data_IF_866090253385
#
_entry.id   IF_866090253385
#
_cell.length_a   1.000
_cell.length_b   1.000
_cell.length_c   1.000
_cell.angle_alpha   90.00
_cell.angle_beta   90.00
_cell.angle_gamma   90.00
#
_symmetry.space_group_name_H-M   'P 1'
#
loop_
_entity.id
_entity.type
_entity.pdbx_description
1 polymer ?
#
# COMPACT_ATOMS: atom_id res chain seq x y z
N UNK A 1 -38.43 10.64 -31.70
CA UNK A 1 -37.77 9.70 -32.32
C UNK A 1 -37.57 8.69 -30.96
N UNK A 2 -38.15 7.05 -31.24
CA UNK A 2 -37.69 6.17 -30.04
C UNK A 2 -36.11 5.93 -29.94
N UNK A 3 -35.92 5.86 -29.28
CA UNK A 3 -34.59 4.77 -28.86
C UNK A 3 -34.51 3.58 -29.68
N UNK A 4 -35.69 2.60 -29.94
CA UNK A 4 -35.35 1.64 -31.08
C UNK A 4 -34.90 1.89 -32.74
N UNK A 5 -36.11 2.82 -32.95
CA UNK A 5 -35.49 4.24 -34.25
C UNK A 5 -34.53 3.96 -34.09
N UNK A 6 -33.84 4.76 -33.16
CA UNK A 6 -32.50 5.20 -33.53
C UNK A 6 -31.19 4.30 -33.29
N UNK A 7 -31.70 3.57 -32.58
CA UNK A 7 -30.81 1.72 -32.38
C UNK A 7 -30.77 1.35 -33.92
N UNK A 8 -31.42 1.09 -34.89
CA UNK A 8 -31.82 0.88 -36.07
C UNK A 8 -31.23 1.53 -37.04
N UNK A 9 -31.39 3.12 -37.44
CA UNK A 9 -30.49 3.87 -37.92
C UNK A 9 -28.84 3.56 -37.62
N UNK A 10 -28.53 3.65 -36.52
CA UNK A 10 -27.29 4.24 -36.40
C UNK A 10 -26.15 2.52 -36.33
N UNK A 11 -27.28 1.71 -35.85
CA UNK A 11 -26.62 0.02 -36.16
C UNK A 11 -26.07 -0.11 -37.55
N UNK A 12 -25.04 -0.47 -37.62
CA UNK A 12 -24.52 -1.19 -39.19
C UNK A 12 -23.99 -2.30 -38.76
N UNK A 13 -23.10 -2.84 -40.24
CA UNK A 13 -22.57 -4.27 -40.13
C UNK A 13 -21.87 -4.45 -39.06
N UNK A 14 -20.91 -3.35 -38.94
CA UNK A 14 -19.93 -3.15 -37.99
C UNK A 14 -19.59 -3.13 -37.06
N UNK A 15 -20.31 -2.21 -36.57
CA UNK A 15 -21.04 -1.37 -35.21
C UNK A 15 -23.08 -1.94 -34.43
N UNK A 16 -23.23 -2.36 -33.86
CA UNK A 16 -24.22 -2.87 -33.29
C UNK A 16 -24.96 -1.61 -32.02
N UNK A 17 -25.82 -1.04 -32.46
CA UNK A 17 -26.17 0.21 -30.72
C UNK A 17 -27.28 -0.13 -30.78
N UNK A 18 -26.89 -0.73 -29.20
CA UNK A 18 -28.07 -1.16 -27.95
C UNK A 18 -29.21 0.04 -27.85
N UNK A 19 -30.60 -0.52 -27.42
CA UNK A 19 -31.31 0.56 -27.15
C UNK A 19 -30.75 1.32 -25.75
N UNK A 20 -30.00 0.74 -25.06
CA UNK A 20 -29.66 1.40 -23.77
C UNK A 20 -28.57 2.31 -24.30
N UNK A 21 -27.85 2.49 -25.12
CA UNK A 21 -26.45 3.26 -26.06
C UNK A 21 -27.49 4.37 -26.87
N UNK A 22 -28.53 4.00 -27.40
CA UNK A 22 -29.50 4.82 -28.72
C UNK A 22 -30.05 5.65 -27.59
N UNK A 23 -30.37 5.37 -26.14
CA UNK A 23 -31.41 6.33 -25.51
C UNK A 23 -29.91 7.42 -24.60
N UNK A 24 -28.77 6.67 -24.66
CA UNK A 24 -27.52 7.70 -23.80
C UNK A 24 -27.44 8.58 -25.03
N UNK A 25 -27.11 8.33 -26.60
CA UNK A 25 -26.90 9.02 -27.36
C UNK A 25 -28.11 10.10 -27.91
N UNK A 26 -29.59 9.80 -28.00
CA UNK A 26 -30.42 10.77 -27.80
C UNK A 26 -30.82 12.02 -26.67
N UNK A 27 -30.24 11.25 -25.23
CA UNK A 27 -29.81 12.41 -24.14
C UNK A 27 -28.38 13.22 -24.32
N UNK A 28 -27.92 12.47 -24.42
CA UNK A 28 -26.25 13.26 -24.56
C UNK A 28 -26.59 14.87 -26.15
N UNK A 29 -27.33 14.03 -27.32
CA UNK A 29 -27.54 15.16 -28.24
C UNK A 29 -28.76 16.34 -27.93
N UNK A 30 -29.94 15.72 -27.14
CA UNK A 30 -30.17 16.87 -26.71
C UNK A 30 -29.90 17.78 -25.67
N UNK A 31 -28.53 17.31 -24.90
CA UNK A 31 -27.86 18.26 -23.77
C UNK A 31 -26.80 19.29 -24.75
N UNK A 32 -26.33 18.94 -25.70
CA UNK A 32 -24.94 19.23 -26.31
C UNK A 32 -25.40 19.94 -27.15
N UNK A 33 -26.50 19.73 -28.36
CA UNK A 33 -26.36 20.61 -29.40
C UNK A 33 -28.62 20.99 -29.02
N UNK A 34 -29.29 20.29 -28.91
CA UNK A 34 -30.65 20.66 -28.48
C UNK A 34 -31.35 20.08 -29.64
N UNK A 35 -32.26 18.98 -29.55
CA UNK A 35 -32.96 18.37 -30.95
C UNK A 35 -33.36 18.92 -32.13
N UNK A 36 -34.09 20.16 -31.70
CA UNK A 36 -34.23 21.26 -32.79
C UNK A 36 -33.09 21.71 -33.74
N UNK A 37 -32.54 22.05 -32.95
CA UNK A 37 -30.68 22.32 -33.79
C UNK A 37 -30.31 21.34 -34.55
N UNK A 38 -29.89 20.04 -34.01
CA UNK A 38 -29.77 19.10 -34.41
C UNK A 38 -30.19 18.34 -35.82
N UNK A 39 -31.82 18.45 -35.53
CA UNK A 39 -32.67 18.22 -36.72
C UNK A 39 -32.30 19.43 -38.29
N UNK A 40 -31.99 20.06 -37.66
CA UNK A 40 -31.54 21.81 -38.77
C UNK A 40 -30.22 21.20 -39.46
N UNK A 41 -29.47 21.11 -38.29
CA UNK A 41 -27.83 20.58 -38.86
C UNK A 41 -27.88 19.66 -39.36
N UNK A 42 -28.72 18.18 -39.62
CA UNK A 42 -28.78 17.05 -40.03
C UNK A 42 -29.15 17.62 -41.60
N UNK A 43 -30.32 18.46 -41.72
CA UNK A 43 -31.28 18.63 -42.74
C UNK A 43 -30.34 19.42 -43.66
N UNK A 44 -29.52 20.49 -43.27
CA UNK A 44 -28.40 21.50 -44.03
C UNK A 44 -27.15 20.70 -44.28
N UNK A 45 -26.83 19.58 -43.69
CA UNK A 45 -25.77 18.93 -43.83
C UNK A 45 -25.81 17.82 -45.11
N UNK A 46 -27.30 17.55 -44.76
CA UNK A 46 -27.48 16.40 -46.32
C UNK A 46 -27.84 17.39 -47.30
N UNK A 47 -27.82 18.50 -47.37
CA UNK A 47 -28.63 19.26 -48.83
C UNK A 47 -26.89 19.99 -49.16
N UNK A 48 -26.22 20.42 -48.46
CA UNK A 48 -24.91 20.66 -48.39
C UNK A 48 -24.09 19.32 -48.96
N UNK A 49 -24.10 18.23 -48.71
CA UNK A 49 -23.65 17.09 -49.43
C UNK A 49 -24.05 17.04 -50.80
N UNK A 50 -25.59 16.90 -51.28
CA UNK A 50 -25.81 16.84 -52.71
C UNK A 50 -25.43 18.40 -53.49
N UNK A 51 -24.58 18.78 -52.86
CA UNK A 51 -24.49 20.20 -54.23
C UNK A 51 -22.96 20.31 -53.91
N UNK A 52 -22.29 19.52 -53.25
CA UNK A 52 -20.63 19.78 -52.60
C UNK A 52 -20.02 17.87 -53.00
N UNK A 53 -18.64 18.14 -53.79
CA UNK A 53 -17.78 17.06 -53.96
C UNK A 53 -17.93 15.93 -52.78
N UNK A 54 -18.25 16.61 -51.80
CA UNK A 54 -17.70 15.87 -50.67
C UNK A 54 -18.68 14.86 -50.39
N UNK A 55 -17.97 13.45 -50.25
CA UNK A 55 -18.66 11.80 -50.18
C UNK A 55 -18.94 11.66 -49.08
N UNK A 56 -19.01 12.72 -47.50
CA UNK A 56 -19.16 12.86 -46.21
C UNK A 56 -18.94 14.27 -45.40
N UNK A 57 -19.77 14.08 -44.73
CA UNK A 57 -19.63 15.66 -43.73
C UNK A 57 -20.44 15.29 -42.30
N UNK A 58 -20.56 15.94 -41.39
CA UNK A 58 -20.48 15.72 -39.66
C UNK A 58 -21.61 16.90 -39.18
N UNK A 59 -22.26 16.65 -38.79
CA UNK A 59 -22.88 16.80 -37.49
C UNK A 59 -21.95 16.70 -36.77
N UNK A 60 -21.72 18.12 -35.59
CA UNK A 60 -21.13 18.79 -34.43
C UNK A 60 -21.67 19.65 -33.32
N UNK A 61 -20.97 18.67 -32.19
CA UNK A 61 -21.70 19.80 -30.67
C UNK A 61 -21.13 21.23 -31.20
N UNK A 62 -21.21 22.27 -29.90
CA UNK A 62 -20.80 23.45 -29.70
C UNK A 62 -19.17 23.25 -29.86
N UNK A 63 -18.83 22.52 -28.91
CA UNK A 63 -17.05 22.46 -28.92
C UNK A 63 -16.61 21.56 -29.84
N UNK A 64 -17.03 21.50 -31.39
CA UNK A 64 -16.56 20.95 -32.69
C UNK A 64 -16.56 19.20 -32.65
N UNK A 65 -16.79 19.02 -31.56
CA UNK A 65 -17.25 16.76 -31.45
C UNK A 65 -18.19 16.54 -32.44
N UNK A 66 -17.54 15.59 -33.10
CA UNK A 66 -18.43 14.96 -34.33
C UNK A 66 -19.34 14.27 -33.90
N UNK A 67 -20.77 13.99 -34.25
CA UNK A 67 -21.86 13.51 -33.03
C UNK A 67 -22.82 12.85 -34.34
N UNK A 68 -22.77 12.64 -35.67
CA UNK A 68 -23.11 11.69 -36.81
C UNK A 68 -22.37 12.63 -37.93
N UNK A 69 -21.70 11.18 -38.58
CA UNK A 69 -21.66 11.19 -40.20
C UNK A 69 -22.58 10.67 -41.09
N UNK A 70 -22.79 11.73 -42.16
CA UNK A 70 -23.72 11.63 -42.47
C UNK A 70 -22.98 11.31 -44.32
N UNK A 71 -23.45 10.50 -44.87
CA UNK A 71 -22.41 10.55 -46.50
C UNK A 71 -23.32 9.82 -47.15
N UNK A 72 -22.80 9.94 -48.74
CA UNK A 72 -23.19 9.18 -50.10
C UNK A 72 -22.74 7.89 -49.56
N UNK A 73 -23.55 6.95 -49.69
CA UNK A 73 -23.24 5.68 -49.99
C UNK A 73 -23.59 5.19 -51.73
N UNK A 74 -22.85 5.56 -52.12
CA UNK A 74 -22.60 5.14 -54.06
C UNK A 74 -22.94 3.30 -54.33
N UNK A 75 -22.97 3.12 -54.98
CA UNK A 75 -23.61 3.35 -57.05
C UNK A 75 -24.84 2.86 -57.16
N UNK A 76 -26.04 3.33 -58.04
CA UNK A 76 -26.62 3.04 -59.06
C UNK A 76 -27.30 3.61 -59.90
N UNK A 77 -27.00 4.71 -60.80
CA UNK A 77 -27.89 5.91 -61.52
C UNK A 77 -28.27 6.37 -60.82
N UNK A 78 -27.65 8.15 -60.86
CA UNK A 78 -27.79 9.30 -61.67
C UNK A 78 -28.79 10.39 -60.61
N UNK A 79 -29.11 10.22 -59.52
CA UNK A 79 -29.73 10.97 -58.64
C UNK A 79 -29.44 10.12 -57.33
N UNK A 80 -29.23 11.39 -56.08
CA UNK A 80 -28.46 10.05 -55.04
C UNK A 80 -29.45 9.91 -53.63
N UNK A 81 -30.46 8.66 -53.51
CA UNK A 81 -31.09 8.38 -53.06
C UNK A 81 -30.44 7.63 -51.43
N UNK A 82 -29.25 7.16 -51.61
CA UNK A 82 -28.89 6.42 -50.95
C UNK A 82 -27.80 7.35 -49.37
N UNK A 83 -28.60 7.80 -48.58
CA UNK A 83 -27.58 8.67 -47.26
C UNK A 83 -27.50 7.84 -46.21
N UNK A 84 -26.05 7.40 -45.94
CA UNK A 84 -26.00 6.73 -44.85
C UNK A 84 -25.60 7.69 -43.56
N UNK A 85 -25.89 6.90 -42.41
CA UNK A 85 -25.88 7.27 -41.24
C UNK A 85 -25.22 7.04 -40.49
N UNK A 86 -24.04 6.99 -39.57
CA UNK A 86 -23.16 6.55 -39.09
C UNK A 86 -23.15 7.60 -37.51
N UNK A 87 -22.96 7.41 -36.13
CA UNK A 87 -21.86 8.10 -35.36
C UNK A 87 -20.77 7.64 -35.10
N UNK A 88 -20.39 8.38 -35.34
CA UNK A 88 -18.51 8.41 -34.90
C UNK A 88 -18.23 7.92 -33.75
N UNK A 89 -17.72 6.50 -33.01
CA UNK A 89 -17.19 5.88 -31.89
C UNK A 89 -15.99 6.40 -31.69
N UNK A 90 -15.88 6.02 -29.94
CA UNK A 90 -14.46 6.22 -29.53
C UNK A 90 -14.68 5.35 -28.32
N UNK A 91 -12.88 4.81 -28.09
CA UNK A 91 -12.58 3.35 -27.71
C UNK A 91 -12.92 4.13 -26.14
N UNK A 92 -13.29 3.32 -25.48
CA UNK A 92 -13.58 3.86 -23.51
C UNK A 92 -12.22 2.93 -23.26
N UNK A 93 -11.01 3.38 -22.38
CA UNK A 93 -10.26 2.90 -21.62
C UNK A 93 -10.44 2.85 -20.49
N UNK A 94 -9.73 2.06 -19.41
CA UNK A 94 -9.93 1.46 -18.28
C UNK A 94 -7.94 1.82 -17.92
N UNK A 95 -7.74 2.14 -17.33
CA UNK A 95 -6.23 1.88 -16.42
C UNK A 95 -6.27 1.83 -14.64
N UNK A 96 -6.01 0.55 -14.27
CA UNK A 96 -6.05 0.08 -13.25
C UNK A 96 -4.58 0.02 -12.97
N UNK A 97 -5.09 0.57 -11.19
CA UNK A 97 -3.74 0.43 -10.87
C UNK A 97 -3.29 -0.90 -9.77
N UNK A 98 -4.25 -1.67 -9.80
CA UNK A 98 -4.19 -3.15 -8.95
C UNK A 98 -4.82 -4.05 -10.32
N UNK A 99 -4.31 -5.26 -9.83
CA UNK A 99 -5.02 -6.17 -10.85
C UNK A 99 -6.30 -6.12 -10.57
N UNK A 100 -7.02 -6.69 -11.50
CA UNK A 100 -8.90 -6.66 -11.38
C UNK A 100 -9.49 -7.20 -12.66
N UNK A 101 -10.19 -7.86 -12.39
CA UNK A 101 -11.42 -8.72 -12.90
C UNK A 101 -12.41 -7.77 -13.28
N UNK A 102 -13.07 -7.17 -14.33
CA UNK A 102 -14.11 -6.17 -14.03
C UNK A 102 -15.61 -7.13 -15.24
N UNK A 103 -16.39 -7.53 -14.51
CA UNK A 103 -17.98 -7.71 -15.60
C UNK A 103 -18.80 -6.99 -15.73
N UNK A 104 -19.26 -6.93 -16.73
CA UNK A 104 -20.44 -5.66 -17.25
C UNK A 104 -21.18 -6.39 -17.94
N UNK A 105 -22.47 -5.22 -18.50
CA UNK A 105 -23.43 -5.27 -19.43
C UNK A 105 -22.95 -4.38 -20.25
N UNK A 106 -22.78 -4.83 -21.90
CA UNK A 106 -23.08 -3.95 -23.27
C UNK A 106 -23.52 -4.31 -24.01
N UNK A 107 -24.46 -3.97 -24.58
CA UNK A 107 -25.13 -4.33 -25.93
C UNK A 107 -26.22 -5.70 -25.80
N UNK A 108 -26.36 -5.47 -24.19
CA UNK A 108 -27.06 -6.89 -23.54
C UNK A 108 -26.25 -8.29 -24.01
N UNK A 109 -25.00 -8.16 -23.70
CA UNK A 109 -24.07 -9.05 -23.87
C UNK A 109 -23.19 -8.67 -22.20
N UNK A 110 -23.40 -10.14 -21.50
CA UNK A 110 -22.01 -10.04 -20.59
C UNK A 110 -20.47 -9.74 -21.10
N UNK A 111 -20.10 -8.75 -20.37
CA UNK A 111 -18.14 -8.46 -21.01
C UNK A 111 -17.77 -9.15 -19.60
N UNK A 112 -16.76 -9.46 -19.84
CA UNK A 112 -15.49 -10.01 -18.53
C UNK A 112 -14.11 -9.12 -19.34
N UNK A 113 -13.43 -8.34 -18.45
CA UNK A 113 -12.06 -7.95 -18.65
C UNK A 113 -11.23 -7.79 -17.82
N UNK A 114 -10.22 -8.27 -17.57
CA UNK A 114 -9.02 -8.22 -16.83
C UNK A 114 -7.99 -7.72 -16.80
N UNK A 115 -7.59 -6.62 -15.97
CA UNK A 115 -6.62 -5.43 -16.12
C UNK A 115 -5.07 -6.08 -15.11
N UNK A 116 -3.99 -5.74 -15.73
CA UNK A 116 -2.97 -5.87 -14.58
C UNK A 116 -2.61 -4.54 -14.35
N UNK A 117 -1.68 -4.07 -13.15
CA UNK A 117 -1.42 -2.80 -12.84
C UNK A 117 -0.60 -1.79 -13.40
N UNK A 118 -1.20 -0.75 -13.91
CA UNK A 118 -0.92 0.16 -14.95
C UNK A 118 -1.28 -0.54 -16.41
N UNK A 119 -1.65 -1.33 -16.94
CA UNK A 119 -2.34 -1.49 -18.09
C UNK A 119 -3.52 -0.65 -18.23
N UNK A 120 -3.67 -0.82 -19.75
CA UNK A 120 -4.61 -0.15 -20.27
C UNK A 120 -5.52 -1.09 -21.17
N UNK A 121 -6.34 -1.27 -21.06
CA UNK A 121 -6.97 -2.19 -21.70
C UNK A 121 -8.82 -1.26 -21.68
N UNK A 122 -9.29 -1.82 -23.42
CA UNK A 122 -10.27 -1.30 -24.14
C UNK A 122 -11.93 -1.97 -23.09
N UNK A 123 -13.05 -1.15 -23.15
CA UNK A 123 -13.75 -1.70 -22.60
C UNK A 123 -15.02 -2.34 -24.39
N UNK A 124 -14.52 -1.27 -25.02
CA UNK A 124 -15.43 -1.09 -26.22
C UNK A 124 -15.28 0.13 -26.78
N UNK A 125 -16.17 -0.01 -27.89
CA UNK A 125 -16.27 1.29 -28.96
C UNK A 125 -17.73 1.43 -28.68
N UNK A 126 -17.79 3.41 -28.08
CA UNK A 126 -18.68 3.81 -27.95
C UNK A 126 -19.74 5.04 -28.96
N UNK A 127 -20.94 4.95 -29.05
CA UNK A 127 -20.92 6.03 -30.05
C UNK A 127 -21.04 7.55 -28.79
N UNK A 128 -21.76 8.87 -29.48
CA UNK A 128 -21.17 10.07 -28.37
C UNK A 128 -22.45 9.94 -27.51
N UNK A 129 -22.17 9.74 -26.28
CA UNK A 129 -22.74 9.48 -25.11
C UNK A 129 -22.13 10.40 -23.35
N UNK A 130 -22.98 10.53 -22.60
CA UNK A 130 -22.25 10.26 -21.04
C UNK A 130 -22.81 8.81 -20.22
N UNK A 131 -22.04 7.99 -20.12
CA UNK A 131 -21.74 6.50 -19.38
C UNK A 131 -21.64 6.11 -18.31
N UNK A 132 -22.81 5.61 -17.53
CA UNK A 132 -22.67 5.13 -16.47
C UNK A 132 -23.07 3.72 -15.98
N UNK A 133 -22.16 2.84 -17.05
CA UNK A 133 -21.89 1.19 -16.69
C UNK A 133 -22.33 0.43 -15.38
N UNK A 134 -23.10 0.30 -15.06
CA UNK A 134 -22.60 -0.72 -13.55
C UNK A 134 -21.84 -2.12 -14.12
N UNK A 135 -21.21 -1.85 -13.24
CA UNK A 135 -20.29 -3.45 -13.48
C UNK A 135 -19.92 -4.15 -11.47
N UNK A 136 -18.83 -5.21 -12.09
CA UNK A 136 -18.86 -5.77 -10.89
C UNK A 136 -17.03 -5.73 -11.03
N UNK A 137 -16.55 -5.36 -10.12
CA UNK A 137 -14.94 -5.26 -9.74
C UNK A 137 -14.55 -5.99 -8.75
N UNK A 138 -13.46 -7.24 -9.23
CA UNK A 138 -13.13 -8.11 -8.22
C UNK A 138 -11.52 -8.12 -8.46
N UNK A 139 -11.00 -8.13 -7.08
CA UNK A 139 -9.50 -8.07 -6.72
C UNK A 139 -9.00 -9.20 -5.93
N UNK A 140 -7.93 -9.15 -5.36
CA UNK A 140 -7.59 -9.57 -4.34
C UNK A 140 -8.18 -9.34 -2.58
N UNK A 141 -8.49 -8.11 -2.79
CA UNK A 141 -9.42 -7.83 -1.60
C UNK A 141 -10.84 -8.36 -1.59
N UNK A 142 -11.24 -8.63 -2.54
CA UNK A 142 -12.85 -9.00 -2.64
C UNK A 142 -13.94 -8.16 -4.04
N UNK A 143 -15.04 -8.10 -3.90
CA UNK A 143 -15.75 -7.39 -5.02
C UNK A 143 -16.64 -6.61 -5.28
N UNK A 144 -16.49 -5.91 -5.57
CA UNK A 144 -16.97 -4.24 -5.24
C UNK A 144 -17.93 -3.98 -6.59
N UNK A 145 -19.33 -3.78 -6.33
CA UNK A 145 -20.42 -3.08 -6.87
C UNK A 145 -20.59 -1.91 -7.29
N UNK A 146 -20.52 -0.96 -8.23
CA UNK A 146 -20.78 0.19 -8.56
C UNK A 146 -20.83 0.54 -10.46
N UNK A 147 -20.08 1.35 -10.93
CA UNK A 147 -20.27 2.01 -12.21
C UNK A 147 -18.70 2.06 -12.95
N UNK A 148 -18.80 1.73 -13.87
CA UNK A 148 -17.62 2.46 -15.12
C UNK A 148 -18.27 3.65 -15.84
N UNK A 149 -17.80 4.84 -15.16
CA UNK A 149 -17.93 6.25 -15.79
C UNK A 149 -17.41 6.60 -16.90
N UNK A 150 -17.65 6.99 -18.14
CA UNK A 150 -16.64 7.96 -19.01
C UNK A 150 -17.59 8.78 -19.86
N UNK A 151 -17.43 9.90 -20.53
CA UNK A 151 -17.79 10.73 -20.93
C UNK A 151 -17.34 11.53 -22.61
N UNK A 152 -17.54 10.79 -23.86
CA UNK A 152 -17.53 11.20 -25.02
C UNK A 152 -16.75 12.92 -24.98
N UNK A 153 -17.15 13.80 -24.06
CA UNK A 153 -16.54 15.09 -23.94
C UNK A 153 -15.35 15.12 -23.73
N UNK A 154 -14.79 14.06 -22.51
CA UNK A 154 -13.40 14.21 -22.26
C UNK A 154 -12.12 14.13 -22.68
N UNK A 155 -12.65 14.14 -23.98
CA UNK A 155 -11.15 13.71 -25.28
C UNK A 155 -11.67 14.10 -26.58
N UNK A 156 -10.81 14.84 -27.29
CA UNK A 156 -10.98 15.01 -28.61
C UNK A 156 -10.43 13.66 -29.61
N UNK A 157 -10.16 12.94 -28.85
CA UNK A 157 -8.97 11.75 -29.32
C UNK A 157 -10.01 10.83 -29.50
N UNK A 158 -9.68 9.38 -30.36
CA UNK A 158 -10.11 8.26 -30.76
C UNK A 158 -10.30 7.18 -29.26
N UNK A 159 -9.61 7.83 -28.20
CA UNK A 159 -9.80 7.07 -26.95
C UNK A 159 -10.45 8.24 -25.64
N UNK A 160 -11.58 7.63 -25.06
CA UNK A 160 -11.76 8.38 -23.90
C UNK A 160 -11.62 7.43 -22.18
N UNK A 161 -10.88 7.92 -21.59
CA UNK A 161 -10.63 7.55 -20.33
C UNK A 161 -12.06 7.29 -19.63
N UNK A 162 -12.00 6.33 -18.86
CA UNK A 162 -13.25 5.30 -17.67
C UNK A 162 -12.38 5.83 -16.34
N UNK A 163 -13.05 5.90 -15.85
CA UNK A 163 -13.49 6.32 -14.45
C UNK A 163 -13.89 5.27 -13.42
N UNK A 164 -13.57 4.64 -12.82
CA UNK A 164 -13.62 3.51 -11.45
C UNK A 164 -14.89 4.48 -10.47
N UNK A 165 -15.89 3.87 -10.27
CA UNK A 165 -16.79 4.64 -9.05
C UNK A 165 -17.40 3.61 -8.38
N UNK A 166 -16.88 2.55 -7.73
CA UNK A 166 -17.20 1.27 -6.99
C UNK A 166 -17.53 1.95 -5.59
N UNK A 167 -18.10 1.42 -4.94
CA UNK A 167 -18.58 1.08 -3.43
C UNK A 167 -17.63 0.42 -2.53
N UNK A 168 -17.22 1.16 -1.60
CA UNK A 168 -16.23 1.28 -1.15
C UNK A 168 -16.07 2.18 0.27
N UNK A 169 -15.43 0.66 1.72
CA UNK A 169 -15.24 1.36 2.90
C UNK A 169 -14.31 2.11 3.10
N UNK A 170 -13.85 3.23 3.94
CA UNK A 170 -12.69 3.14 4.90
C UNK A 170 -12.56 2.75 6.27
N UNK A 171 -11.84 2.42 6.64
CA UNK A 171 -11.63 2.29 8.27
C UNK A 171 -10.54 3.10 8.40
N UNK A 172 -10.42 3.93 9.83
CA UNK A 172 -9.87 4.55 10.21
C UNK A 172 -9.33 4.23 11.59
N UNK A 173 -8.30 3.80 11.88
CA UNK A 173 -7.36 2.49 12.79
C UNK A 173 -7.22 3.81 14.68
N UNK A 174 -7.21 3.74 15.26
CA UNK A 174 -6.66 4.17 16.40
C UNK A 174 -6.20 3.19 16.91
N UNK A 175 -4.88 3.40 17.33
CA UNK A 175 -3.79 2.42 17.93
C UNK A 175 -3.77 2.68 19.56
N UNK A 176 -3.97 2.15 20.82
CA UNK A 176 -3.31 2.08 21.91
C UNK A 176 -2.45 1.11 22.55
N UNK A 177 -1.83 1.80 23.79
CA UNK A 177 -1.20 0.67 24.30
C UNK A 177 -0.22 0.31 24.13
N UNK A 178 0.47 1.01 22.79
CA UNK A 178 1.63 0.58 21.73
C UNK A 178 3.22 0.82 22.42
N UNK A 179 3.11 1.29 23.58
CA UNK A 179 4.26 2.09 24.42
C UNK A 179 5.66 0.67 24.91
N UNK A 180 6.71 0.26 24.75
CA UNK A 180 7.53 -0.74 25.01
C UNK A 180 7.37 -1.41 23.65
N UNK A 181 6.45 -1.24 22.32
CA UNK A 181 6.45 -2.19 21.20
C UNK A 181 7.83 -1.70 20.29
N UNK A 182 8.31 -2.14 19.12
CA UNK A 182 9.10 -1.31 18.11
C UNK A 182 8.30 -0.97 17.19
N UNK A 183 8.28 0.32 16.65
CA UNK A 183 7.48 1.15 15.65
C UNK A 183 7.69 0.56 14.77
N UNK A 184 9.21 -0.21 14.21
CA UNK A 184 9.09 -0.64 13.01
C UNK A 184 8.57 -1.67 12.80
N UNK A 185 8.55 -2.51 13.70
CA UNK A 185 7.83 -3.54 13.08
C UNK A 185 6.39 -4.12 13.75
N UNK A 186 5.22 -2.43 13.64
CA UNK A 186 3.87 -1.83 13.58
C UNK A 186 3.32 -2.43 12.43
N UNK A 187 2.24 -3.28 12.84
CA UNK A 187 1.44 -3.39 11.37
C UNK A 187 -0.05 -3.85 11.33
N UNK A 188 -0.58 -2.83 11.18
CA UNK A 188 -2.51 -3.35 10.96
C UNK A 188 -2.71 -4.12 9.92
N UNK A 189 -3.32 -5.56 10.80
CA UNK A 189 -4.00 -6.53 9.54
C UNK A 189 -5.03 -6.44 9.64
N UNK A 190 -6.25 -5.73 8.40
CA UNK A 190 -7.18 -5.91 7.59
C UNK A 190 -7.50 -6.89 6.68
N UNK A 191 -8.28 -7.84 7.17
CA UNK A 191 -8.62 -9.01 6.17
C UNK A 191 -7.26 -9.98 5.66
N UNK A 192 -6.24 -10.14 6.99
CA UNK A 192 -5.30 -10.84 6.56
C UNK A 192 -4.02 -9.77 5.61
N UNK A 193 -4.66 -8.97 5.16
CA UNK A 193 -3.72 -7.76 4.50
C UNK A 193 -2.71 -7.19 5.86
N UNK A 194 -1.18 -7.04 5.83
CA UNK A 194 -0.33 -6.61 6.47
C UNK A 194 -0.33 -5.14 5.81
N UNK A 195 -0.24 -4.31 6.84
CA UNK A 195 -0.12 -2.72 6.10
C UNK A 195 0.57 -2.02 7.31
N UNK A 196 1.16 -1.28 6.34
CA UNK A 196 1.97 -0.49 7.89
C UNK A 196 1.04 0.52 8.35
N UNK A 197 1.36 0.99 9.60
CA UNK A 197 1.01 2.31 10.19
C UNK A 197 1.10 3.69 9.08
N UNK A 198 -0.36 4.16 8.62
CA UNK A 198 0.30 5.76 7.96
C UNK A 198 -0.36 6.85 9.19
N UNK A 199 0.12 7.77 8.86
CA UNK A 199 -0.16 9.04 9.81
C UNK A 199 -1.68 9.87 9.56
N UNK A 200 -2.09 9.23 8.95
CA UNK A 200 -3.91 9.69 8.53
C UNK A 200 -4.76 8.85 9.30
N UNK A 201 -3.94 7.11 9.64
CA UNK A 201 -4.90 6.22 10.54
C UNK A 201 -5.50 5.83 9.62
N UNK A 202 -5.50 5.95 8.33
CA UNK A 202 -6.96 5.23 7.10
C UNK A 202 -6.33 4.79 6.32
N UNK A 203 -6.99 3.72 6.20
CA UNK A 203 -7.57 2.47 5.49
C UNK A 203 -8.30 2.54 4.09
N UNK A 204 -8.62 2.38 2.83
CA UNK A 204 -9.38 2.87 1.89
C UNK A 204 -9.62 1.31 0.89
N UNK A 205 -10.61 1.80 0.31
CA UNK A 205 -10.68 0.28 -1.01
C UNK A 205 -11.17 -1.01 -0.03
N UNK A 206 -11.66 -0.92 0.82
CA UNK A 206 -12.27 -1.94 1.37
C UNK A 206 -14.03 -2.71 1.01
N UNK A 207 -14.15 -3.50 0.06
CA UNK A 207 -15.64 -4.13 -0.13
C UNK A 207 -16.74 -4.07 0.85
N UNK A 208 -18.11 -3.86 0.54
CA UNK A 208 -19.17 -3.62 1.61
C UNK A 208 -19.80 -5.38 1.76
N UNK A 209 -19.08 -6.29 0.84
CA UNK A 209 -19.74 -7.89 0.87
C UNK A 209 -19.60 -8.10 1.52
N UNK A 210 -18.35 -7.80 2.56
CA UNK A 210 -18.14 -9.34 3.54
C UNK A 210 -17.53 -8.64 4.88
N UNK A 211 -17.33 -9.31 5.73
CA UNK A 211 -17.07 -9.08 7.14
C UNK A 211 -15.57 -8.25 7.09
N UNK A 212 -15.04 -6.75 7.82
CA UNK A 212 -14.07 -6.38 7.76
C UNK A 212 -13.63 -7.31 9.12
N UNK A 213 -12.18 -8.08 9.26
CA UNK A 213 -11.70 -8.29 10.74
C UNK A 213 -10.36 -7.42 10.87
N UNK A 214 -10.14 -7.08 11.68
CA UNK A 214 -9.33 -5.98 11.83
C UNK A 214 -8.43 -6.06 13.54
N UNK A 215 -7.08 -6.32 13.36
CA UNK A 215 -6.15 -6.19 13.95
C UNK A 215 -4.84 -5.67 14.31
N UNK A 216 -3.91 -5.56 15.01
CA UNK A 216 -2.29 -5.40 14.52
C UNK A 216 -1.70 -5.64 15.47
N UNK A 217 -0.68 -5.68 14.73
CA UNK A 217 0.40 -6.77 15.43
C UNK A 217 1.90 -5.89 15.84
N UNK A 218 2.45 -6.17 16.75
CA UNK A 218 3.53 -5.37 17.45
C UNK A 218 4.23 -6.76 17.52
N UNK A 219 5.44 -5.75 17.70
CA UNK A 219 7.38 -6.71 18.29
C UNK A 219 7.70 -6.25 19.71
N UNK A 220 8.14 -6.74 20.65
CA UNK A 220 9.20 -6.06 21.39
C UNK A 220 10.25 -7.45 21.79
N UNK A 221 11.64 -7.42 21.32
CA UNK A 221 12.84 -8.10 20.94
C UNK A 221 12.32 -9.27 20.44
N UNK A 222 11.59 -10.19 20.74
CA UNK A 222 11.88 -11.80 19.95
C UNK A 222 10.25 -11.70 19.68
N UNK A 223 9.45 -11.15 20.85
CA UNK A 223 7.83 -11.77 21.21
C UNK A 223 6.89 -10.65 20.27
N UNK A 224 6.46 -11.57 19.62
CA UNK A 224 5.17 -10.89 19.04
C UNK A 224 3.89 -10.33 19.69
N UNK A 225 3.30 -9.44 19.98
CA UNK A 225 1.83 -9.00 20.42
C UNK A 225 1.14 -8.60 19.41
N UNK A 226 -0.20 -9.33 19.66
CA UNK A 226 -1.12 -8.92 18.92
C UNK A 226 -1.98 -7.44 19.82
N UNK A 227 -2.94 -6.77 18.97
CA UNK A 227 -4.39 -6.00 19.99
C UNK A 227 -5.24 -7.60 19.86
N UNK A 228 -6.30 -6.24 20.84
CA UNK A 228 -7.64 -6.99 20.69
C UNK A 228 -7.91 -7.14 18.67
N UNK A 229 -8.69 -7.93 18.38
CA UNK A 229 -9.96 -8.13 17.09
C UNK A 229 -10.76 -7.12 17.45
N UNK A 230 -11.13 -6.79 16.07
CA UNK A 230 -12.52 -5.95 15.94
C UNK A 230 -13.27 -6.58 14.42
N UNK A 231 -14.37 -6.41 14.62
CA UNK A 231 -15.02 -7.48 13.42
C UNK A 231 -16.59 -6.47 13.18
N UNK A 232 -16.38 -6.04 11.73
CA UNK A 232 -17.17 -4.59 11.72
C UNK A 232 -17.71 -6.23 10.37
N UNK A 233 -19.24 -5.82 10.99
CA UNK A 233 -19.89 -6.98 9.88
C UNK A 233 -20.50 -6.47 8.75
N UNK A 234 -20.60 -7.14 7.35
CA UNK A 234 -20.99 -6.70 6.29
C UNK A 234 -22.18 -5.78 6.29
N UNK A 235 -23.10 -5.88 7.16
CA UNK A 235 -24.34 -5.22 7.27
C UNK A 235 -24.23 -3.88 7.79
N UNK A 236 -23.43 -3.49 8.72
CA UNK A 236 -23.27 -2.70 9.00
C UNK A 236 -22.17 -1.62 9.16
N UNK A 237 -21.18 -2.13 7.62
CA UNK A 237 -20.25 -1.44 7.16
C UNK A 237 -20.53 -0.09 6.65
N UNK A 238 -19.92 1.29 6.87
CA UNK A 238 -20.80 2.36 6.97
C UNK A 238 -19.11 2.74 5.36
N UNK A 239 -19.58 4.03 5.18
CA UNK A 239 -18.48 4.72 4.20
C UNK A 239 -17.00 4.96 4.94
N UNK A 240 -17.39 5.40 5.91
CA UNK A 240 -16.36 5.59 7.01
C UNK A 240 -16.64 4.75 8.05
N UNK A 241 -15.53 4.05 8.63
CA UNK A 241 -15.54 2.88 10.28
C UNK A 241 -14.80 3.91 10.74
N UNK A 242 -14.62 3.59 11.69
CA UNK A 242 -13.50 3.91 13.21
C UNK A 242 -13.46 3.00 13.98
N UNK A 243 -12.35 2.74 14.26
CA UNK A 243 -12.18 1.27 15.08
C UNK A 243 -10.58 1.48 16.12
N UNK A 244 -11.00 1.32 17.61
CA UNK A 244 -9.54 1.33 18.55
C UNK A 244 -9.32 -0.28 18.65
N UNK A 245 -8.26 -0.33 18.35
CA UNK A 245 -7.52 -1.72 18.68
C UNK A 245 -6.53 -1.18 20.23
N UNK A 246 -6.15 -1.75 21.20
CA UNK A 246 -5.77 -1.64 22.33
C UNK A 246 -4.75 -3.34 22.45
N UNK A 247 -3.13 -3.11 22.43
CA UNK A 247 -2.61 -3.87 23.35
C UNK A 247 -2.75 -4.10 24.87
N UNK A 248 -2.32 -5.44 24.99
CA UNK A 248 -2.24 -5.60 26.72
C UNK A 248 -0.98 -5.01 27.01
N UNK A 249 -1.11 -3.82 28.01
CA UNK A 249 -0.08 -2.99 28.46
C UNK A 249 1.00 -3.62 29.63
N UNK A 250 -0.05 -4.34 29.95
CA UNK A 250 0.45 -5.06 31.12
C UNK A 250 1.39 -6.28 31.01
N UNK A 251 1.19 -7.09 30.07
CA UNK A 251 1.64 -8.02 29.34
C UNK A 251 3.11 -7.67 28.33
N UNK A 252 2.80 -6.65 28.13
CA UNK A 252 4.40 -6.05 26.72
C UNK A 252 5.41 -5.15 28.18
N UNK A 253 4.67 -4.65 28.98
CA UNK A 253 5.82 -3.94 30.34
C UNK A 253 5.84 -5.05 30.98
N UNK A 254 5.42 -6.10 31.59
CA UNK A 254 5.93 -7.44 32.27
C UNK A 254 7.16 -8.37 31.53
N UNK A 255 6.59 -8.67 30.23
CA UNK A 255 7.51 -9.27 29.48
C UNK A 255 8.95 -8.06 29.18
N UNK A 256 9.11 -7.08 28.89
CA UNK A 256 10.47 -6.01 28.71
C UNK A 256 10.94 -6.22 30.17
N UNK A 257 9.79 -5.62 31.12
CA UNK A 257 10.43 -5.95 32.54
C UNK A 257 11.89 -7.05 33.05
N UNK A 258 11.01 -8.16 32.57
CA UNK A 258 11.39 -9.90 32.63
C UNK A 258 12.79 -9.75 31.40
N UNK A 259 12.69 -9.31 30.89
CA UNK A 259 13.51 -9.30 29.57
C UNK A 259 15.30 -8.37 30.28
N UNK A 260 14.46 -7.01 30.54
CA UNK A 260 15.93 -6.25 31.12
C UNK A 260 16.40 -6.98 32.19
N UNK A 261 15.64 -7.76 33.30
CA UNK A 261 16.04 -8.38 34.52
C UNK A 261 17.37 -9.16 33.74
N UNK A 262 17.14 -9.93 33.48
CA UNK A 262 17.62 -11.21 32.68
C UNK A 262 18.79 -10.53 31.94
N UNK A 263 18.81 -9.86 31.35
CA UNK A 263 19.85 -8.84 30.25
C UNK A 263 20.75 -8.74 31.64
N UNK A 264 20.25 -7.82 32.56
CA UNK A 264 20.98 -7.18 33.49
C UNK A 264 22.11 -8.89 34.54
N UNK A 265 21.31 -9.85 34.93
CA UNK A 265 21.95 -10.75 35.24
C UNK A 265 23.02 -11.46 34.39
N UNK A 266 22.72 -11.65 33.19
CA UNK A 266 23.58 -12.16 32.29
C UNK A 266 24.91 -10.81 32.04
N UNK A 267 24.24 -9.92 31.96
CA UNK A 267 25.85 -8.90 32.03
C UNK A 267 26.86 -9.07 33.09
N UNK A 268 26.03 -8.97 34.53
CA UNK A 268 26.47 -9.34 36.01
C UNK A 268 27.27 -10.40 35.61
N UNK A 269 26.45 -11.50 34.86
CA UNK A 269 27.74 -12.97 35.72
C UNK A 269 29.21 -12.75 34.43
N UNK A 270 28.70 -12.36 33.43
CA UNK A 270 29.71 -12.08 32.31
C UNK A 270 30.88 -11.59 32.83
N UNK A 271 30.52 -10.12 33.87
CA UNK A 271 31.58 -9.32 34.45
C UNK A 271 32.17 -9.78 35.67
N UNK A 272 31.82 -11.03 36.32
CA UNK A 272 31.91 -11.49 37.25
C UNK A 272 33.09 -12.73 36.79
N UNK A 273 32.53 -13.35 35.57
CA UNK A 273 33.70 -14.61 35.19
C UNK A 273 34.93 -13.44 34.68
N UNK A 274 34.34 -12.61 34.05
CA UNK A 274 35.62 -11.62 33.20
C UNK A 274 36.32 -11.30 34.20
N UNK A 275 36.12 -10.67 35.57
CA UNK A 275 37.02 -10.27 36.55
C UNK A 275 37.61 -11.57 37.19
N UNK A 276 37.74 -12.54 37.36
CA UNK A 276 37.89 -13.84 37.80
C UNK A 276 39.05 -14.53 36.69
N UNK A 277 38.94 -15.09 35.15
CA UNK A 277 39.61 -15.16 34.16
C UNK A 277 40.64 -13.74 34.07
N UNK A 278 40.32 -12.46 34.58
CA UNK A 278 41.31 -11.22 34.47
C UNK A 278 42.33 -11.33 35.58
N UNK A 279 42.18 -11.70 36.87
CA UNK A 279 43.03 -11.90 38.19
C UNK A 279 43.81 -13.23 37.72
N UNK A 280 43.24 -14.34 37.36
CA UNK A 280 44.20 -15.40 36.48
C UNK A 280 45.39 -15.52 35.94
N UNK A 281 44.40 -14.14 34.46
CA UNK A 281 45.91 -13.58 33.61
C UNK A 281 46.99 -13.20 34.34
N UNK A 282 46.36 -12.17 35.48
CA UNK A 282 47.64 -11.55 36.04
C UNK A 282 48.63 -12.47 36.85
N UNK A 283 47.99 -13.51 37.42
CA UNK A 283 48.56 -13.84 38.45
C UNK A 283 49.83 -14.75 37.62
N UNK A 284 49.20 -15.46 36.72
CA UNK A 284 50.22 -16.31 35.70
C UNK A 284 50.96 -15.78 34.32
N UNK A 285 50.71 -14.46 34.31
CA UNK A 285 51.28 -13.47 33.05
C UNK A 285 50.74 -14.39 32.15
N UNK A 286 49.42 -14.89 31.90
CA UNK A 286 49.03 -15.92 30.63
C UNK A 286 47.86 -14.69 30.16
N UNK A 287 48.00 -14.18 28.91
CA UNK A 287 46.53 -13.45 28.62
C UNK A 287 45.46 -14.43 27.50
N UNK A 288 46.15 -16.22 27.52
CA UNK A 288 45.19 -16.66 26.97
C UNK A 288 43.94 -16.93 28.02
N UNK A 289 44.16 -17.27 29.28
CA UNK A 289 43.31 -17.02 30.34
C UNK A 289 41.87 -16.13 30.26
N UNK A 290 42.34 -14.74 29.65
CA UNK A 290 41.28 -14.02 29.77
C UNK A 290 40.47 -13.52 28.31
N UNK A 291 41.31 -13.89 27.06
CA UNK A 291 41.45 -13.61 25.64
C UNK A 291 40.04 -13.85 24.91
N UNK A 292 39.34 -14.68 25.65
CA UNK A 292 37.78 -14.86 25.00
C UNK A 292 36.59 -14.16 25.45
N UNK A 293 37.20 -13.46 26.64
CA UNK A 293 36.08 -12.33 27.01
C UNK A 293 36.25 -11.25 26.32
N UNK A 294 37.38 -10.89 25.89
CA UNK A 294 37.47 -9.45 24.71
C UNK A 294 37.34 -9.47 23.31
N UNK A 295 36.92 -8.17 22.54
CA UNK A 295 36.48 -8.13 21.29
C UNK A 295 38.33 -8.60 20.46
N UNK A 296 38.36 -9.82 19.93
CA UNK A 296 39.78 -9.31 18.83
C UNK A 296 40.00 -8.18 17.80
N UNK A 297 40.49 -7.28 17.47
CA UNK A 297 41.08 -6.37 16.78
C UNK A 297 40.79 -5.15 17.45
N UNK A 298 40.35 -4.89 18.47
CA UNK A 298 40.60 -3.63 19.63
C UNK A 298 41.59 -3.45 19.94
N UNK A 299 41.72 -2.25 20.17
CA UNK A 299 42.61 -1.68 20.76
C UNK A 299 43.45 -1.82 22.53
N UNK A 300 41.97 -1.94 23.07
CA UNK A 300 41.58 -2.58 23.95
C UNK A 300 42.30 -4.53 24.38
N UNK A 301 42.09 -5.21 23.40
CA UNK A 301 42.56 -6.40 23.37
C UNK A 301 44.02 -6.29 23.06
N UNK A 302 45.12 -5.44 22.28
CA UNK A 302 46.02 -5.34 22.66
C UNK A 302 46.83 -4.80 23.25
N UNK A 303 46.55 -3.80 24.04
CA UNK A 303 46.56 -3.13 25.58
C UNK A 303 46.58 -3.91 26.74
N UNK A 304 45.42 -5.07 26.72
CA UNK A 304 44.99 -5.97 27.95
C UNK A 304 46.11 -7.09 27.76
N UNK A 305 46.63 -7.22 26.45
CA UNK A 305 47.79 -8.59 25.98
C UNK A 305 49.27 -7.92 26.05
N UNK A 306 49.20 -6.91 26.10
CA UNK A 306 50.86 -6.13 26.44
C UNK A 306 51.23 -5.96 27.81
N UNK A 307 49.84 -5.15 29.01
CA UNK A 307 49.94 -5.58 30.30
C UNK A 307 49.75 -6.61 30.99
N UNK A 308 49.22 -7.75 30.34
CA UNK A 308 49.18 -8.87 31.33
C UNK A 308 50.83 -9.79 30.91
N UNK A 309 50.99 -9.90 29.69
CA UNK A 309 52.83 -10.14 29.38
C UNK A 309 53.56 -9.69 29.78
N UNK A 310 53.43 -8.27 30.15
CA UNK A 310 54.31 -7.05 30.59
C UNK A 310 54.43 -7.60 32.35
N UNK A 311 54.29 -8.52 32.94
CA UNK A 311 54.18 -8.63 34.05
C UNK A 311 53.44 -7.49 35.06
N UNK A 312 52.23 -6.67 34.62
CA UNK A 312 51.55 -6.02 35.29
C UNK A 312 50.58 -6.71 36.25
N UNK A 313 50.72 -6.67 37.47
CA UNK A 313 49.94 -7.28 38.93
C UNK A 313 48.74 -6.22 38.57
N UNK A 314 47.37 -6.73 38.60
CA UNK A 314 46.09 -6.35 39.47
C UNK A 314 45.49 -7.01 40.07
N UNK A 315 44.84 -7.14 41.22
CA UNK A 315 44.19 -8.14 41.68
C UNK A 315 42.73 -7.08 42.23
N UNK A 316 41.26 -7.52 41.21
CA UNK A 316 39.89 -6.97 41.57
C UNK A 316 39.08 -7.82 42.24
N UNK A 317 38.21 -7.75 43.18
CA UNK A 317 37.99 -8.68 43.74
C UNK A 317 36.03 -7.68 43.85
N UNK A 318 34.67 -8.80 44.16
CA UNK A 318 33.09 -8.11 44.65
C UNK A 318 32.65 -7.54 43.58
N UNK A 319 33.25 -7.78 42.01
CA UNK A 319 32.67 -6.99 41.24
C UNK A 319 31.04 -6.90 40.70
N UNK A 320 30.57 -5.73 40.68
CA UNK A 320 29.20 -5.56 41.11
C UNK A 320 28.77 -4.33 40.19
N UNK A 321 28.27 -5.30 38.76
CA UNK A 321 27.26 -4.34 38.00
C UNK A 321 26.37 -3.54 38.67
N UNK A 322 26.41 -1.97 38.27
CA UNK A 322 25.20 -0.85 39.32
C UNK A 322 24.74 -0.59 38.02
N UNK A 323 24.73 -0.51 36.44
CA UNK A 323 23.39 -0.06 35.77
C UNK A 323 24.44 -1.11 34.20
N UNK A 324 23.23 -1.57 33.61
CA UNK A 324 23.76 -1.80 31.95
C UNK A 324 22.26 -0.98 31.19
N UNK A 325 22.50 -0.28 30.39
CA UNK A 325 22.23 0.74 29.54
C UNK A 325 22.63 -0.23 27.91
N UNK A 326 21.82 0.16 26.85
CA UNK A 326 22.36 -0.69 25.83
C UNK A 326 22.03 0.62 24.75
N UNK A 327 22.79 0.75 23.76
CA UNK A 327 22.84 1.90 22.76
C UNK A 327 23.31 1.22 21.37
N UNK A 328 22.59 0.85 20.18
CA UNK A 328 22.47 0.13 19.17
C UNK A 328 22.93 -1.10 19.68
N UNK A 329 23.94 -1.75 18.99
CA UNK A 329 24.79 -2.52 19.09
C UNK A 329 25.82 -3.37 20.22
N UNK A 330 26.02 -2.16 21.46
CA UNK A 330 26.59 -2.04 22.61
C UNK A 330 25.95 -1.85 23.74
N UNK A 331 26.29 -2.58 24.95
CA UNK A 331 25.86 -2.27 26.29
C UNK A 331 26.86 -1.50 26.64
N UNK A 332 26.57 -0.46 27.72
CA UNK A 332 27.46 0.42 28.53
C UNK A 332 27.16 0.40 29.88
N UNK A 333 27.80 -0.52 30.50
CA UNK A 333 27.80 -1.43 31.90
C UNK A 333 28.41 -0.83 32.79
N UNK A 334 28.32 -0.10 33.65
CA UNK A 334 28.65 0.36 34.93
C UNK A 334 28.95 -0.41 36.62
N UNK A 335 30.58 -0.80 36.77
CA UNK A 335 30.86 -1.69 37.64
C UNK A 335 31.61 -1.27 39.02
N UNK A 336 31.16 -1.57 39.61
CA UNK A 336 32.13 -1.47 40.91
C UNK A 336 32.78 -2.67 41.50
N UNK A 337 34.51 -2.84 42.02
CA UNK A 337 34.57 -3.87 42.37
C UNK A 337 36.01 -2.60 42.87
N UNK A 338 36.62 -3.76 44.05
CA UNK A 338 38.10 -3.69 44.79
C UNK A 338 39.18 -4.04 44.91
N UNK A 339 39.99 -3.45 44.81
CA UNK A 339 41.42 -3.52 44.82
C UNK A 339 41.99 -3.96 46.15
N UNK A 340 43.34 -4.62 46.08
CA UNK A 340 44.17 -5.18 46.65
C UNK A 340 44.06 -4.30 48.38
N UNK A 341 44.10 -2.96 48.09
CA UNK A 341 43.92 -2.28 49.18
C UNK A 341 42.23 -2.06 50.35
N UNK A 342 41.20 -2.53 49.39
CA UNK A 342 39.93 -2.51 49.54
C UNK A 342 39.29 -1.21 49.06
N UNK A 343 39.84 -0.26 48.05
CA UNK A 343 39.51 0.84 47.47
C UNK A 343 38.55 0.71 46.33
N UNK A 344 37.13 0.93 46.67
CA UNK A 344 36.35 1.01 45.60
C UNK A 344 36.49 1.46 44.17
N UNK A 345 36.71 1.09 43.44
CA UNK A 345 36.94 1.56 41.95
C UNK A 345 35.93 1.68 40.92
N UNK A 346 35.62 2.31 39.95
CA UNK A 346 34.29 2.45 39.23
C UNK A 346 34.79 2.43 38.13
N UNK A 347 33.98 1.69 37.27
CA UNK A 347 34.27 0.82 35.88
C UNK A 347 33.25 1.04 34.80
N UNK A 348 33.66 1.84 33.65
CA UNK A 348 32.77 2.02 32.59
C UNK A 348 32.75 0.70 31.42
N UNK A 349 32.42 -0.13 31.28
CA UNK A 349 32.63 -1.19 30.12
C UNK A 349 31.44 -0.85 29.04
N UNK A 350 32.45 -0.97 27.89
CA UNK A 350 31.84 -1.25 26.71
C UNK A 350 31.83 -2.75 26.37
N UNK A 351 30.65 -3.58 25.96
CA UNK A 351 30.28 -4.40 25.73
C UNK A 351 30.21 -4.71 24.97
N UNK A 352 30.19 -5.41 23.31
CA UNK A 352 29.37 -5.94 22.00
C UNK A 352 28.53 -7.32 22.36
N UNK A 353 27.58 -7.10 22.02
CA UNK A 353 26.53 -8.11 22.55
C UNK A 353 24.60 -8.11 22.05
N UNK A 354 24.09 -9.32 21.75
CA UNK A 354 23.01 -9.65 21.06
C UNK A 354 21.84 -9.08 21.71
N UNK A 355 20.86 -8.78 21.04
CA UNK A 355 19.72 -8.29 22.06
C UNK A 355 19.46 -9.26 22.79
N UNK A 356 19.46 -9.92 23.31
CA UNK A 356 19.43 -10.95 24.89
C UNK A 356 20.74 -11.08 25.48
N UNK A 357 21.78 -9.87 25.79
CA UNK A 357 22.84 -9.94 26.74
C UNK A 357 23.87 -11.50 26.29
N UNK A 358 23.44 -11.95 25.01
CA UNK A 358 24.27 -13.27 24.63
C UNK A 358 25.47 -12.96 23.72
N UNK A 359 26.72 -14.03 23.58
CA UNK A 359 27.98 -13.88 22.84
C UNK A 359 28.69 -12.40 23.35
N UNK A 360 28.38 -12.25 24.59
CA UNK A 360 29.49 -10.54 25.47
C UNK A 360 30.79 -10.64 25.08
N UNK A 361 31.12 -9.48 25.00
CA UNK A 361 32.77 -9.55 24.03
C UNK A 361 33.24 -8.34 24.74
N UNK A 362 34.31 -7.85 25.75
CA UNK A 362 34.58 -6.22 25.76
C UNK A 362 35.04 -6.09 24.50
N UNK A 363 34.82 -4.59 24.54
CA UNK A 363 35.20 -3.90 23.47
C UNK A 363 36.14 -2.49 24.05
N UNK A 364 35.86 -2.19 25.10
CA UNK A 364 37.07 -1.37 26.04
C UNK A 364 36.41 -1.13 27.25
N UNK A 365 37.30 -0.98 28.42
CA UNK A 365 37.09 -0.51 29.54
C UNK A 365 38.05 0.97 30.10
N UNK A 366 37.32 1.15 31.02
CA UNK A 366 37.89 2.55 31.47
C UNK A 366 37.78 2.61 33.30
N UNK A 367 38.26 3.14 33.85
CA UNK A 367 38.62 2.70 35.66
C UNK A 367 38.32 4.47 35.83
N UNK A 368 37.61 4.52 37.11
CA UNK A 368 38.01 5.36 37.25
C UNK A 368 37.99 6.04 38.85
#
# INVERSE_FOLDING_TARGET
MTSQKVSNILSSKDNKVGRKEAATYIKYIKDEIGMKKFEKDVFRTVDSLNHETAVASYVKTKKGQDVLRISKNGRRYLIFDNIGFKAPTKQAVIKSNEKATFEFESDGLKKKIITEKGQSVALGNYIPGRYAVDAVKTTDRGTYEGQLKFDFDQSSNETIPVTEDFEEAKVKVKLKNTEGLNKKDLMIVINGEKIKPRSDETYESFPLNKDIVIYAEGKSYDQKFNSNEKVIKKNDIQSENEVELSFDKDEIKKFNASKQKNTFDKVSEFIKKYTGALNKAYEKSDFAEVSSYLLKDTSNYEVMKAKINGHTQYHFTNPKVTNVSKNNDFYSVLVEKENEQGQIIQSHYLIDGDANGEHLKIVNYEDY
#
